data_IF_003730927417
#
_entry.id   IF_003730927417
#
_cell.length_a   1.000
_cell.length_b   1.000
_cell.length_c   1.000
_cell.angle_alpha   90.00
_cell.angle_beta   90.00
_cell.angle_gamma   90.00
#
_symmetry.space_group_name_H-M   'P 1'
#
loop_
_entity.id
_entity.type
_entity.pdbx_description
1 polymer ?
#
# COMPACT_ATOMS: atom_id res chain seq x y z
N UNK A 1 6.25 -6.72 3.46
CA UNK A 1 5.53 -5.75 2.31
C UNK A 1 6.23 -4.46 1.83
N UNK A 2 5.88 -4.09 0.82
CA UNK A 2 6.83 -2.76 0.51
C UNK A 2 6.15 -1.61 1.06
N UNK A 3 5.15 -1.42 1.89
CA UNK A 3 4.62 -0.62 2.91
C UNK A 3 5.27 -0.64 4.27
N UNK A 4 5.95 -1.52 4.62
CA UNK A 4 6.94 -1.92 5.95
C UNK A 4 8.16 -1.05 5.56
N UNK A 5 8.63 -1.33 4.59
CA UNK A 5 10.17 -0.87 4.50
C UNK A 5 10.04 0.63 4.41
N UNK A 6 8.94 1.33 3.34
CA UNK A 6 8.73 2.20 3.39
C UNK A 6 8.26 3.63 4.84
N UNK A 7 7.62 2.64 5.87
CA UNK A 7 7.26 3.20 6.65
C UNK A 7 8.32 3.07 8.24
N UNK A 8 9.14 1.96 8.02
CA UNK A 8 10.22 2.31 8.66
C UNK A 8 11.33 3.62 7.82
N UNK A 9 11.94 3.49 6.54
CA UNK A 9 12.35 4.47 6.52
C UNK A 9 11.67 5.63 7.10
N UNK A 10 10.72 6.19 7.04
CA UNK A 10 10.06 7.30 7.09
C UNK A 10 10.36 7.45 8.94
N UNK A 11 10.06 6.24 9.68
CA UNK A 11 10.47 6.19 11.15
C UNK A 11 11.85 7.12 11.18
N UNK A 12 12.86 6.09 10.48
CA UNK A 12 14.04 6.25 10.79
C UNK A 12 14.46 7.82 10.51
N UNK A 13 13.91 8.56 9.65
CA UNK A 13 14.24 9.92 9.17
C UNK A 13 13.68 10.10 9.88
N UNK A 14 12.29 9.94 10.51
CA UNK A 14 12.19 11.29 11.85
C UNK A 14 12.73 10.88 13.18
N UNK A 15 13.11 9.82 13.70
CA UNK A 15 13.30 9.46 15.17
C UNK A 15 15.01 9.89 15.16
N UNK A 16 15.86 9.34 14.25
CA UNK A 16 16.76 9.33 14.45
C UNK A 16 17.95 10.80 13.46
N UNK A 17 16.97 11.01 12.84
CA UNK A 17 17.56 12.19 11.80
C UNK A 17 17.21 13.66 12.03
N UNK A 18 16.05 13.49 13.01
CA UNK A 18 15.39 15.22 13.29
C UNK A 18 14.22 15.70 12.32
N UNK A 19 14.94 14.67 10.65
CA UNK A 19 14.13 15.89 9.69
C UNK A 19 13.09 15.96 9.40
N UNK A 20 11.97 15.42 10.58
CA UNK A 20 10.71 16.16 10.55
C UNK A 20 10.31 17.32 10.85
N UNK A 21 11.73 17.95 11.62
CA UNK A 21 11.82 19.07 12.69
C UNK A 21 12.45 20.42 11.74
N UNK A 22 13.22 19.56 11.05
CA UNK A 22 13.55 20.44 9.68
C UNK A 22 12.57 20.73 8.74
N UNK A 23 11.80 19.84 8.29
CA UNK A 23 10.68 20.05 7.32
C UNK A 23 9.36 20.91 7.88
N UNK A 24 9.35 20.93 9.37
CA UNK A 24 8.77 22.09 10.19
C UNK A 24 9.01 23.41 10.02
N UNK A 25 10.52 23.34 10.20
CA UNK A 25 11.20 24.89 10.13
C UNK A 25 11.04 25.26 8.63
N UNK A 26 11.46 24.16 7.63
CA UNK A 26 10.75 24.65 6.00
C UNK A 26 10.14 25.13 5.80
N UNK A 27 9.55 26.09 4.89
CA UNK A 27 8.18 27.12 4.17
C UNK A 27 7.32 25.80 3.41
N UNK A 28 7.60 24.72 3.76
CA UNK A 28 6.95 23.62 2.51
C UNK A 28 5.29 23.07 3.34
N UNK A 29 5.10 22.65 2.17
CA UNK A 29 3.54 22.67 2.54
C UNK A 29 3.22 21.37 2.67
N UNK A 30 2.11 20.68 3.76
CA UNK A 30 1.75 19.80 4.03
C UNK A 30 1.64 18.46 3.14
N UNK A 31 0.68 19.26 2.22
CA UNK A 31 0.41 18.45 1.04
C UNK A 31 1.68 17.99 -0.03
N UNK A 32 2.55 19.28 -0.25
CA UNK A 32 3.63 18.23 -0.79
C UNK A 32 4.83 17.74 -0.16
N UNK A 33 4.48 17.28 0.99
CA UNK A 33 5.62 16.44 1.34
C UNK A 33 4.86 14.78 1.64
N UNK A 34 3.79 14.62 1.77
CA UNK A 34 2.57 13.60 1.63
C UNK A 34 3.03 13.17 0.37
N UNK A 35 2.53 13.99 -0.71
CA UNK A 35 2.61 13.75 -2.10
C UNK A 35 3.89 13.00 -2.44
N UNK A 36 4.79 13.83 -2.18
CA UNK A 36 6.76 13.31 -2.38
C UNK A 36 6.94 11.98 -1.74
N UNK A 37 6.21 11.70 -0.50
CA UNK A 37 6.62 9.86 0.24
C UNK A 37 5.58 9.17 -0.27
N UNK A 38 3.99 9.56 -1.04
CA UNK A 38 3.36 8.95 -1.65
C UNK A 38 4.08 8.55 -2.81
N UNK A 39 4.27 9.28 -3.64
CA UNK A 39 4.92 9.14 -5.04
C UNK A 39 6.59 8.52 -4.29
N UNK A 40 7.05 8.49 -3.56
CA UNK A 40 8.39 7.51 -3.58
C UNK A 40 8.35 6.57 -2.84
N UNK A 41 7.09 6.21 -2.12
CA UNK A 41 6.69 4.78 -1.64
C UNK A 41 5.99 4.01 -2.79
N UNK A 42 5.34 4.86 -4.15
CA UNK A 42 4.64 4.32 -5.04
C UNK A 42 5.84 3.87 -6.38
N UNK A 43 6.82 4.45 -6.20
CA UNK A 43 8.28 4.02 -7.34
C UNK A 43 8.34 3.26 -7.15
N UNK A 44 8.95 2.94 -6.05
CA UNK A 44 9.58 1.62 -5.49
C UNK A 44 9.07 0.19 -5.11
N UNK A 45 7.27 0.92 -4.74
CA UNK A 45 6.48 -0.29 -4.88
C UNK A 45 6.55 -1.15 -7.03
N UNK A 46 6.25 -0.43 -7.25
CA UNK A 46 6.66 -0.03 -8.85
C UNK A 46 8.05 -0.79 -9.74
N UNK A 47 8.93 -0.61 -8.94
CA UNK A 47 10.28 -1.18 -9.16
C UNK A 47 10.38 -2.56 -8.70
N UNK A 48 9.98 -2.71 -7.74
CA UNK A 48 9.89 -4.07 -7.39
C UNK A 48 9.32 -5.24 -8.14
N UNK A 49 7.53 -4.42 -8.76
CA UNK A 49 6.84 -5.39 -9.47
C UNK A 49 7.37 -5.40 -10.71
N UNK A 50 7.99 -4.70 -11.79
CA UNK A 50 9.43 -4.70 -12.75
C UNK A 50 10.04 -5.67 -12.68
N UNK A 51 10.93 -5.73 -11.43
CA UNK A 51 11.81 -6.99 -11.19
C UNK A 51 10.94 -8.15 -11.44
N UNK A 52 9.99 -8.52 -10.68
CA UNK A 52 9.50 -10.05 -11.01
C UNK A 52 8.56 -10.28 -11.97
N UNK A 53 8.69 -8.98 -12.94
CA UNK A 53 7.77 -9.36 -14.46
C UNK A 53 8.85 -9.93 -14.77
N UNK A 54 10.17 -9.02 -14.84
CA UNK A 54 11.40 -9.59 -15.41
C UNK A 54 11.86 -11.12 -15.09
N UNK A 55 12.04 -11.60 -13.98
CA UNK A 55 12.17 -12.83 -13.86
C UNK A 55 11.30 -13.72 -13.84
N UNK A 56 9.70 -13.65 -13.95
CA UNK A 56 8.81 -14.07 -14.61
C UNK A 56 8.41 -14.50 -15.87
N UNK A 57 9.19 -13.59 -16.60
CA UNK A 57 9.22 -13.94 -17.91
C UNK A 57 10.49 -14.57 -18.37
N UNK A 58 11.79 -14.51 -17.58
CA UNK A 58 12.65 -15.12 -17.84
C UNK A 58 12.16 -16.84 -17.48
N UNK A 59 11.70 -16.91 -16.43
CA UNK A 59 11.23 -18.53 -16.31
C UNK A 59 10.01 -18.79 -17.26
N UNK A 60 9.43 -18.03 -18.27
CA UNK A 60 8.65 -18.85 -19.41
C UNK A 60 7.28 -17.90 -19.02
N UNK A 61 6.49 -17.32 -17.80
CA UNK A 61 5.40 -17.23 -17.70
C UNK A 61 5.24 -15.71 -18.56
N UNK A 62 3.56 -16.19 -18.89
CA UNK A 62 2.97 -15.70 -19.98
C UNK A 62 1.70 -15.03 -19.48
N UNK A 63 2.16 -13.59 -19.25
CA UNK A 63 1.15 -12.66 -18.92
C UNK A 63 0.37 -12.00 -19.28
N UNK A 64 -0.87 -11.50 -19.09
CA UNK A 64 -1.61 -10.14 -20.10
C UNK A 64 -0.88 -9.08 -19.91
N UNK A 65 -0.53 -7.83 -20.69
CA UNK A 65 0.45 -7.07 -20.27
C UNK A 65 -1.11 -5.90 -20.93
N UNK A 66 -2.20 -6.08 -20.04
CA UNK A 66 -3.63 -5.06 -20.51
C UNK A 66 -2.79 -3.40 -20.28
N UNK A 67 -3.75 -2.76 -20.43
CA UNK A 67 -3.24 -1.24 -19.55
C UNK A 67 -4.16 -1.56 -18.19
N UNK A 68 -5.27 -2.27 -18.54
CA UNK A 68 -5.80 -2.74 -16.88
C UNK A 68 -5.18 -2.93 -15.90
N UNK A 69 -3.91 -4.37 -16.12
CA UNK A 69 -2.87 -4.35 -15.66
C UNK A 69 -1.75 -3.51 -14.57
N UNK A 70 -1.43 -2.59 -15.63
CA UNK A 70 -0.60 -1.72 -14.83
C UNK A 70 -1.73 -0.42 -14.22
N UNK A 71 -2.91 -0.36 -14.66
CA UNK A 71 -4.16 0.77 -13.73
C UNK A 71 -4.09 -0.45 -12.12
N UNK A 72 -4.37 -1.58 -12.07
CA UNK A 72 -4.17 -2.29 -11.20
C UNK A 72 -2.92 -2.19 -10.17
N UNK A 73 -2.09 -2.38 -10.62
CA UNK A 73 -0.55 -1.82 -10.11
C UNK A 73 -0.77 -0.89 -9.83
N UNK A 74 -1.10 0.09 -10.58
CA UNK A 74 -0.66 1.66 -9.67
C UNK A 74 -1.68 2.02 -8.78
N UNK A 75 -2.86 1.62 -8.43
CA UNK A 75 -3.90 1.85 -7.56
C UNK A 75 -3.85 1.24 -6.46
N UNK A 76 -2.91 -0.64 -6.72
CA UNK A 76 -2.42 -1.09 -5.20
C UNK A 76 -1.58 -0.63 -5.17
N UNK A 77 -0.05 0.32 -5.10
CA UNK A 77 0.78 1.00 -4.91
C UNK A 77 0.65 2.18 -4.17
N UNK A 78 -0.38 2.83 -5.14
CA UNK A 78 -1.16 4.09 -4.17
C UNK A 78 -1.86 3.76 -3.19
N UNK A 79 -2.87 2.77 -2.99
CA UNK A 79 -3.39 2.51 -1.12
C UNK A 79 -2.36 1.67 -0.75
N UNK A 80 -1.45 1.37 -0.89
CA UNK A 80 -0.47 0.86 0.25
C UNK A 80 0.69 1.42 0.55
N UNK A 81 0.92 2.67 -0.66
CA UNK A 81 1.58 4.12 -0.35
C UNK A 81 1.32 4.65 0.96
N UNK A 82 0.17 5.27 0.94
CA UNK A 82 -0.85 6.08 1.63
C UNK A 82 -0.89 5.28 2.80
N UNK A 83 -1.38 4.31 2.77
CA UNK A 83 -1.67 3.56 3.82
C UNK A 83 -0.14 3.43 5.01
N UNK A 84 0.98 3.45 4.01
CA UNK A 84 2.18 3.11 4.87
C UNK A 84 2.76 4.85 5.40
N UNK A 85 2.03 5.56 4.85
CA UNK A 85 2.89 7.10 5.31
C UNK A 85 1.99 6.99 6.18
N UNK A 86 0.77 6.95 6.03
CA UNK A 86 -0.65 7.52 7.53
C UNK A 86 -0.15 6.05 8.45
N UNK A 87 0.58 5.23 8.88
CA UNK A 87 0.98 4.17 9.41
C UNK A 87 2.08 5.26 10.48
N UNK A 88 3.42 5.20 9.37
CA UNK A 88 4.46 5.69 9.63
C UNK A 88 4.18 7.28 10.10
N UNK A 89 2.59 8.27 10.23
CA UNK A 89 2.46 9.34 10.86
C UNK A 89 2.22 9.33 12.80
N UNK A 90 1.53 7.50 12.97
CA UNK A 90 1.04 7.22 13.82
C UNK A 90 2.13 6.31 15.10
N UNK A 91 2.77 5.72 14.47
CA UNK A 91 4.53 5.51 14.93
C UNK A 91 5.00 6.21 15.69
N UNK A 92 4.99 6.06 16.85
CA UNK A 92 5.86 7.33 18.27
C UNK A 92 7.33 6.16 18.82
N UNK A 93 7.65 4.81 18.50
CA UNK A 93 8.45 4.59 18.75
C UNK A 93 8.71 3.05 17.58
N UNK A 94 10.36 2.49 17.46
CA UNK A 94 10.56 1.46 16.86
C UNK A 94 10.12 0.41 17.26
N UNK A 95 9.14 0.37 18.33
CA UNK A 95 8.71 -0.97 19.14
C UNK A 95 6.92 -1.19 18.81
N UNK A 96 6.60 0.07 18.42
CA UNK A 96 5.11 0.53 18.09
C UNK A 96 5.06 0.02 16.47
N UNK A 97 6.22 0.12 15.28
CA UNK A 97 6.21 0.10 14.22
C UNK A 97 6.16 -1.71 13.92
N UNK A 98 7.47 -2.38 15.10
CA UNK A 98 7.46 -3.91 14.80
C UNK A 98 5.81 -4.63 15.28
N UNK A 99 5.62 -3.77 16.56
CA UNK A 99 4.24 -4.29 16.72
C UNK A 99 3.30 -4.51 15.61
N UNK A 100 3.26 -2.71 14.66
CA UNK A 100 1.95 -3.01 13.57
C UNK A 100 2.53 -3.99 12.68
N UNK A 101 3.96 -3.99 12.73
CA UNK A 101 3.64 -4.89 11.20
C UNK A 101 3.45 -6.55 11.78
N UNK A 102 3.32 -7.17 13.03
CA UNK A 102 3.19 -8.03 13.26
C UNK A 102 2.06 -8.29 13.71
N UNK A 103 0.89 -7.27 14.42
CA UNK A 103 -0.13 -7.34 14.21
C UNK A 103 -1.21 -6.84 13.62
N UNK A 104 -0.93 -6.11 12.49
CA UNK A 104 -1.87 -5.56 11.82
C UNK A 104 -1.15 -6.05 9.68
N UNK A 105 0.17 -5.89 9.84
CA UNK A 105 0.59 -6.29 8.38
C UNK A 105 0.68 -7.69 8.14
N UNK A 106 1.17 -8.71 8.91
CA UNK A 106 1.25 -10.17 8.79
C UNK A 106 0.28 -10.51 8.60
N UNK A 107 -1.14 -10.45 9.49
CA UNK A 107 -2.11 -10.95 9.10
C UNK A 107 -3.31 -10.31 8.44
N UNK A 108 -2.89 -9.09 7.89
CA UNK A 108 -3.62 -9.13 6.63
C UNK A 108 -2.93 -9.76 5.34
N UNK A 109 -1.35 -10.04 5.21
CA UNK A 109 -0.89 -10.41 4.40
C UNK A 109 -1.25 -12.00 4.24
N UNK A 110 -1.67 -12.52 5.12
CA UNK A 110 -2.17 -13.95 5.38
C UNK A 110 -3.48 -14.28 4.51
N UNK A 111 -4.86 -13.12 5.59
CA UNK A 111 -5.73 -13.32 4.89
C UNK A 111 -6.03 -12.57 3.76
N UNK A 112 -5.12 -11.58 3.00
CA UNK A 112 -5.50 -11.16 1.43
C UNK A 112 -6.17 -11.73 0.46
N UNK A 113 -5.95 -12.98 0.72
CA UNK A 113 -6.63 -14.05 -0.82
C UNK A 113 -5.43 -14.31 -1.47
N UNK A 114 -3.97 -13.93 -1.14
CA UNK A 114 -2.61 -14.64 -1.71
C UNK A 114 -2.97 -16.35 -1.50
N UNK A 115 -2.55 -16.67 0.01
CA UNK A 115 -2.18 -18.06 0.47
C UNK A 115 -3.63 -18.97 0.47
N UNK A 116 -4.98 -18.27 0.77
CA UNK A 116 -6.37 -18.25 1.22
C UNK A 116 -6.99 -18.20 0.23
N UNK A 117 -7.81 -19.01 -0.96
CA UNK A 117 -8.63 -19.00 -1.58
C UNK A 117 -10.05 -18.43 -0.79
N UNK A 118 -10.62 -17.23 -1.13
CA UNK A 118 -11.51 -16.76 -0.26
C UNK A 118 -12.82 -17.48 -0.08
N UNK A 119 -13.75 -18.40 -1.66
CA UNK A 119 -14.45 -19.37 -1.72
C UNK A 119 -14.41 -20.50 -0.21
N UNK A 120 -13.30 -20.61 0.25
CA UNK A 120 -13.23 -21.98 1.35
C UNK A 120 -13.32 -21.27 2.61
N UNK A 121 -13.69 -19.76 2.77
CA UNK A 121 -13.39 -19.46 4.46
C UNK A 121 -15.08 -19.24 4.90
N UNK A 122 -15.39 -19.41 6.07
CA UNK A 122 -16.49 -19.25 6.27
C UNK A 122 -17.09 -17.74 6.20
N UNK A 123 -18.06 -17.43 6.33
CA UNK A 123 -19.01 -16.60 5.94
C UNK A 123 -18.39 -14.87 6.84
N UNK A 124 -18.09 -14.96 8.26
CA UNK A 124 -17.65 -14.24 8.92
C UNK A 124 -16.30 -13.47 8.39
N UNK A 125 -15.76 -14.88 8.16
CA UNK A 125 -14.48 -13.98 7.85
C UNK A 125 -14.27 -13.86 6.28
N UNK A 126 -15.45 -14.06 5.33
CA UNK A 126 -15.46 -13.59 3.83
C UNK A 126 -15.55 -11.96 4.42
N UNK A 127 -16.63 -11.71 5.09
CA UNK A 127 -17.24 -9.98 5.22
C UNK A 127 -16.21 -9.31 5.55
N UNK A 128 -15.21 -9.69 6.66
CA UNK A 128 -13.69 -8.85 7.29
C UNK A 128 -12.67 -9.04 5.90
N UNK A 129 -12.90 -10.13 5.42
CA UNK A 129 -11.64 -9.69 3.59
C UNK A 129 -12.44 -8.57 3.05
N UNK A 130 -13.29 -8.35 2.68
CA UNK A 130 -14.47 -7.53 1.43
C UNK A 130 -13.51 -5.91 2.21
N UNK A 131 -13.60 -5.83 3.41
CA UNK A 131 -12.70 -4.62 3.80
C UNK A 131 -11.16 -4.57 4.01
N UNK A 132 -10.34 -5.65 3.40
CA UNK A 132 -9.27 -5.58 3.16
C UNK A 132 -8.67 -5.53 1.70
N UNK A 133 -7.90 -3.96 1.54
CA UNK A 133 -7.58 -3.42 0.22
C UNK A 133 -6.80 -4.37 -0.22
N UNK A 134 -6.01 -5.50 0.65
CA UNK A 134 -5.07 -6.40 -0.39
C UNK A 134 -6.17 -6.97 -1.00
N UNK A 135 -7.17 -8.00 -0.48
CA UNK A 135 -8.04 -8.75 -0.93
C UNK A 135 -8.62 -8.28 -2.96
N UNK A 136 -9.36 -7.08 -2.67
CA UNK A 136 -9.32 -6.27 -3.98
C UNK A 136 -8.11 -6.20 -4.69
N UNK A 137 -7.51 -5.90 -4.62
CA UNK A 137 -5.72 -5.41 -5.08
C UNK A 137 -5.34 -6.88 -5.66
N UNK A 138 -5.07 -7.93 -5.27
CA UNK A 138 -4.87 -8.90 -5.70
C UNK A 138 -6.05 -10.24 -6.24
N UNK A 139 -7.27 -9.57 -6.40
CA UNK A 139 -8.20 -10.07 -7.01
C UNK A 139 -8.23 -9.66 -8.76
N UNK A 140 -7.65 -8.01 -8.63
CA UNK A 140 -7.94 -7.01 -9.81
C UNK A 140 -6.14 -7.54 -10.86
N UNK A 141 -5.37 -7.66 -9.87
CA UNK A 141 -4.07 -8.09 -10.64
C UNK A 141 -4.01 -9.28 -11.06
N UNK A 142 -4.41 -10.36 -10.54
CA UNK A 142 -4.89 -11.63 -10.94
C UNK A 142 -6.24 -11.97 -12.68
N UNK A 143 -6.95 -10.93 -12.32
CA UNK A 143 -7.97 -10.86 -13.20
C UNK A 143 -7.26 -10.29 -14.26
N UNK A 144 -6.51 -9.23 -14.35
CA UNK A 144 -5.76 -8.89 -15.76
C UNK A 144 -4.82 -8.71 -15.84
N UNK A 145 -3.67 -9.62 -14.94
CA UNK A 145 -2.84 -11.06 -15.17
C UNK A 145 -3.15 -12.14 -16.44
N UNK A 146 -4.75 -12.64 -15.70
CA UNK A 146 -5.02 -13.78 -17.01
C UNK A 146 -6.02 -13.23 -18.35
N UNK A 147 -5.89 -12.00 -18.58
CA UNK A 147 -6.52 -11.31 -19.74
C UNK A 147 -8.69 -11.63 -19.30
N UNK A 148 -8.66 -12.01 -18.14
CA UNK A 148 -10.42 -12.00 -17.81
C UNK A 148 -10.75 -9.93 -17.96
N UNK A 149 -11.68 -9.95 -18.14
CA UNK A 149 -12.85 -8.69 -17.73
C UNK A 149 -12.25 -8.27 -16.14
N UNK A 150 -11.70 -7.45 -15.74
CA UNK A 150 -11.71 -7.24 -14.26
C UNK A 150 -12.70 -6.47 -13.85
N UNK A 151 -12.99 -7.10 -12.75
CA UNK A 151 -14.66 -6.55 -12.14
C UNK A 151 -14.55 -4.72 -12.15
N UNK A 152 -15.00 -4.19 -12.42
CA UNK A 152 -15.20 -2.68 -12.47
C UNK A 152 -15.24 -2.04 -10.71
N UNK A 153 -15.94 -2.87 -10.30
CA UNK A 153 -16.12 -2.59 -8.72
C UNK A 153 -15.03 -2.31 -8.33
N UNK A 154 -13.86 -3.61 -8.14
CA UNK A 154 -12.96 -3.94 -7.43
C UNK A 154 -12.07 -2.56 -7.72
N UNK A 155 -11.74 -1.96 -8.89
CA UNK A 155 -10.92 -1.31 -9.28
C UNK A 155 -11.49 0.25 -8.31
N UNK A 156 -13.03 0.57 -8.81
CA UNK A 156 -13.43 1.71 -8.04
C UNK A 156 -13.83 1.33 -6.64
N UNK A 157 -13.67 0.51 -5.38
CA UNK A 157 -13.37 0.69 -4.27
C UNK A 157 -11.57 0.24 -4.02
N UNK A 158 -10.55 0.02 -4.99
CA UNK A 158 -9.28 0.67 -4.18
C UNK A 158 -8.81 1.80 -4.68
N UNK A 159 -9.82 2.71 -5.86
CA UNK A 159 -9.52 4.46 -5.72
C UNK A 159 -9.96 4.82 -4.45
N UNK A 160 -10.93 4.43 -4.20
CA UNK A 160 -12.02 5.02 -2.68
C UNK A 160 -11.17 4.66 -1.35
N UNK A 161 -10.75 3.28 -1.44
CA UNK A 161 -10.05 3.54 -0.08
C UNK A 161 -8.49 4.17 -0.54
N UNK A 162 -8.00 3.88 -1.83
CA UNK A 162 -6.58 4.80 -1.67
C UNK A 162 -6.57 6.33 -1.52
N UNK A 163 -8.10 6.84 -1.39
CA UNK A 163 -8.14 8.32 -1.36
C UNK A 163 -8.30 8.69 0.16
N UNK A 164 -8.84 7.83 0.16
CA UNK A 164 -9.37 7.56 1.85
C UNK A 164 -8.27 7.88 2.90
N UNK A 165 -7.47 6.84 2.67
CA UNK A 165 -6.30 6.71 3.47
C UNK A 165 -4.80 7.71 2.58
N UNK A 166 -5.23 8.66 1.71
CA UNK A 166 -4.54 9.78 1.42
C UNK A 166 -5.07 10.76 2.50
N UNK A 167 -6.38 10.85 2.35
CA UNK A 167 -7.00 11.56 3.65
C UNK A 167 -7.08 11.86 5.03
N UNK A 168 -6.61 10.22 5.10
CA UNK A 168 -6.11 10.18 6.83
C UNK A 168 -5.14 10.83 6.78
N UNK A 169 -3.92 10.22 6.08
CA UNK A 169 -2.56 10.49 6.17
C UNK A 169 -2.48 12.38 6.01
N UNK A 170 -2.73 12.81 5.21
CA UNK A 170 -3.25 14.46 5.41
C UNK A 170 -3.68 14.50 6.81
N UNK A 171 -4.59 14.29 7.19
CA UNK A 171 -5.07 14.64 8.79
C UNK A 171 -4.03 14.25 9.65
N UNK A 172 -3.51 13.14 9.76
CA UNK A 172 -2.01 12.82 10.69
C UNK A 172 -1.45 13.82 10.78
N UNK A 173 -0.91 14.01 9.48
CA UNK A 173 0.21 15.28 9.47
C UNK A 173 -0.07 16.81 10.14
N UNK A 174 -1.47 16.86 9.46
CA UNK A 174 -1.94 18.28 9.79
C UNK A 174 -1.78 18.38 10.79
N UNK A 175 -2.28 17.37 12.02
CA UNK A 175 -2.34 17.70 13.37
C UNK A 175 -0.97 17.48 13.75
N UNK A 176 0.14 16.98 13.45
CA UNK A 176 1.47 16.77 13.88
C UNK A 176 1.94 18.23 13.91
N UNK A 177 1.65 18.66 13.49
CA UNK A 177 2.12 20.38 13.41
C UNK A 177 1.60 21.49 14.30
N UNK A 178 -0.27 21.22 14.51
CA UNK A 178 -0.78 22.02 15.41
C UNK A 178 -0.24 21.09 16.98
#
# INVERSE_FOLDING_TARGET
TQAFAIASEINVARFYWHIFEEFQAAPISNMAYITGEVLAGMTRAMLSVVVILILGMLFGVTLSYNPLFWLAIFLNSFVFASLAVGMAMLVKSHADQAMLTSFVITPMAFLGGTFFPMDRLPDWAQNILFFIPLTHASKAIRAAAFGKQPDIFSYLLLAVMGCTFFFIALNCVNRARD
#
